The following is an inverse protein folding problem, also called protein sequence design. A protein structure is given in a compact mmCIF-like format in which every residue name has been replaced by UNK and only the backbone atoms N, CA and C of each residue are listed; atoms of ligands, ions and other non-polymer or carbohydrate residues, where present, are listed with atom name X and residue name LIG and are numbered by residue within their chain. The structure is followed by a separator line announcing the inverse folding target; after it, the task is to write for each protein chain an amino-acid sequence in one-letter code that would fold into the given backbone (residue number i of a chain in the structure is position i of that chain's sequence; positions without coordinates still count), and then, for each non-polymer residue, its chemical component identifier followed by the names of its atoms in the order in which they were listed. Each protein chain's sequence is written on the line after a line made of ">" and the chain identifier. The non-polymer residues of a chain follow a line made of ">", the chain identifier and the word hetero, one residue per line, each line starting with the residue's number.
data_IF_689052444036
#
_entry.id   IF_689052444036
#
_cell.length_a   1.000
_cell.length_b   1.000
_cell.length_c   1.000
_cell.angle_alpha   90.00
_cell.angle_beta   90.00
_cell.angle_gamma   90.00
#
_symmetry.space_group_name_H-M   'P 1'
#
loop_
_entity.id
_entity.type
_entity.pdbx_description
1 polymer ?
#
# COMPACT_ATOMS: atom_id res chain seq x y z
N UNK A 1 11.20 54.40 43.29
CA UNK A 1 11.65 53.30 42.91
C UNK A 1 10.54 52.76 41.77
N UNK A 2 10.90 53.05 40.34
CA UNK A 2 9.55 53.47 39.53
C UNK A 2 9.82 51.90 38.93
N UNK A 3 8.46 50.87 38.91
CA UNK A 3 8.14 49.55 38.61
C UNK A 3 8.00 49.74 36.89
N UNK A 4 8.34 49.11 36.37
CA UNK A 4 7.72 49.29 34.45
C UNK A 4 7.47 47.59 34.62
N UNK A 5 6.26 47.51 33.64
CA UNK A 5 5.57 46.89 33.83
C UNK A 5 5.44 46.94 31.67
N UNK A 6 5.91 45.47 31.46
CA UNK A 6 6.29 45.52 30.08
C UNK A 6 5.33 44.61 29.63
N UNK A 7 4.79 45.16 28.40
CA UNK A 7 3.38 44.51 27.58
C UNK A 7 4.28 43.25 26.87
N UNK A 8 3.35 42.13 27.47
CA UNK A 8 3.27 40.76 26.37
C UNK A 8 2.32 41.14 25.32
N UNK A 9 2.86 41.55 24.07
CA UNK A 9 2.25 40.60 22.58
C UNK A 9 2.11 39.37 22.52
N UNK A 10 1.18 38.84 22.80
CA UNK A 10 0.84 37.23 22.27
C UNK A 10 0.41 37.55 20.98
N UNK A 11 1.88 36.74 19.76
CA UNK A 11 1.40 36.42 18.57
C UNK A 11 0.38 35.31 18.51
N UNK A 12 -0.85 35.23 17.35
CA UNK A 12 -1.47 34.17 17.41
C UNK A 12 -0.75 33.69 15.93
N UNK A 13 -0.37 32.48 15.86
CA UNK A 13 -0.12 32.18 14.65
C UNK A 13 -0.83 31.48 13.79
N UNK A 14 -1.44 32.05 13.03
CA UNK A 14 -2.32 31.29 12.25
C UNK A 14 -2.03 29.70 11.19
N UNK A 15 -1.80 28.97 11.83
CA UNK A 15 -1.52 27.58 11.16
C UNK A 15 -2.39 27.61 10.41
N UNK A 16 -2.04 27.95 8.90
CA UNK A 16 -2.15 27.63 7.29
C UNK A 16 -3.13 26.31 7.31
N UNK A 17 -4.23 25.55 7.00
CA UNK A 17 -4.57 24.09 7.26
C UNK A 17 -3.69 23.80 5.72
N UNK A 18 -2.91 22.74 5.86
CA UNK A 18 -1.93 22.05 4.57
C UNK A 18 -4.17 21.05 4.28
N UNK A 19 -4.05 21.63 2.85
CA UNK A 19 -4.91 21.04 2.25
C UNK A 19 -3.94 20.32 1.23
N UNK A 20 -4.01 18.51 1.65
CA UNK A 20 -3.81 17.48 1.01
C UNK A 20 -4.43 17.09 -0.18
N UNK A 21 -4.08 18.08 -1.37
CA UNK A 21 -4.78 17.72 -2.57
C UNK A 21 -4.13 16.41 -2.90
N UNK A 22 -5.32 15.40 -2.95
CA UNK A 22 -4.59 14.15 -4.23
C UNK A 22 -4.41 14.55 -5.55
N UNK A 23 -3.08 13.80 -5.96
CA UNK A 23 -2.40 14.21 -7.46
C UNK A 23 -3.35 13.74 -8.21
N UNK A 24 -4.70 14.31 -8.36
CA UNK A 24 -5.10 14.37 -9.54
C UNK A 24 -4.59 15.04 -10.81
N UNK A 25 -4.01 14.52 -11.58
CA UNK A 25 -3.42 15.37 -12.64
C UNK A 25 -1.62 14.64 -13.71
N UNK A 26 -2.27 15.47 -14.29
CA UNK A 26 -0.68 14.87 -15.68
C UNK A 26 0.52 15.67 -14.81
N UNK A 27 1.44 14.17 -15.14
CA UNK A 27 3.01 14.98 -14.56
C UNK A 27 3.41 14.87 -16.57
N UNK A 28 4.59 16.08 -16.15
CA UNK A 28 5.42 16.08 -17.39
C UNK A 28 6.71 14.84 -16.70
N UNK A 29 6.98 14.04 -17.74
CA UNK A 29 8.15 13.63 -17.96
C UNK A 29 9.10 13.97 -19.40
N UNK A 30 10.07 13.19 -19.35
CA UNK A 30 11.26 13.48 -20.54
C UNK A 30 10.53 13.48 -21.76
N UNK A 31 10.08 12.14 -21.80
CA UNK A 31 8.91 11.69 -23.13
C UNK A 31 7.85 12.51 -23.56
N UNK A 32 7.40 12.89 -22.46
CA UNK A 32 5.83 13.91 -22.87
C UNK A 32 4.68 13.70 -21.50
N UNK A 33 3.77 14.56 -21.78
CA UNK A 33 2.73 14.07 -20.63
C UNK A 33 2.14 12.92 -20.09
N UNK A 34 2.01 12.65 -18.73
CA UNK A 34 1.53 11.54 -18.06
C UNK A 34 0.52 11.57 -17.26
N UNK A 35 -0.59 11.32 -17.85
CA UNK A 35 -1.92 11.09 -17.05
C UNK A 35 -1.68 10.34 -15.67
N UNK A 36 -1.92 10.95 -14.29
CA UNK A 36 -1.84 9.93 -13.16
C UNK A 36 -3.11 10.21 -12.95
N UNK A 37 -3.77 8.96 -12.49
CA UNK A 37 -5.29 9.00 -12.03
C UNK A 37 -5.18 7.84 -10.40
N UNK A 38 -5.70 8.17 -9.74
CA UNK A 38 -5.87 7.12 -8.18
C UNK A 38 -7.05 6.50 -8.59
N UNK A 39 -6.63 5.34 -8.76
CA UNK A 39 -7.36 3.90 -9.30
C UNK A 39 -7.97 3.66 -7.72
N UNK A 40 -7.03 3.27 -6.54
CA UNK A 40 -7.61 2.96 -5.51
C UNK A 40 -6.95 3.28 -4.14
N UNK A 41 -7.75 3.65 -3.11
CA UNK A 41 -7.43 4.22 -1.77
C UNK A 41 -7.43 3.30 -0.58
N UNK A 42 -6.73 3.21 0.48
CA UNK A 42 -6.89 2.84 1.92
C UNK A 42 -5.67 1.51 1.72
N UNK A 43 -5.18 1.59 1.00
CA UNK A 43 -4.19 0.04 1.11
C UNK A 43 -3.04 0.52 1.95
N UNK A 44 -2.37 -0.43 2.59
CA UNK A 44 -1.22 -0.40 3.43
C UNK A 44 0.09 -0.94 3.00
N UNK A 45 0.91 0.19 2.49
CA UNK A 45 2.05 -0.39 2.14
C UNK A 45 1.80 -1.80 0.94
N UNK A 46 1.15 -1.39 0.03
CA UNK A 46 0.71 -2.57 -0.96
C UNK A 46 2.36 -2.49 -1.59
N UNK A 47 2.58 -3.71 -2.02
CA UNK A 47 3.93 -4.33 -2.38
C UNK A 47 3.58 -5.13 -3.83
N UNK A 48 2.86 -6.24 -4.35
CA UNK A 48 2.86 -6.71 -5.67
C UNK A 48 1.13 -6.64 -5.64
N UNK A 49 0.83 -6.52 -7.10
CA UNK A 49 -0.59 -6.96 -7.66
C UNK A 49 -0.59 -7.57 -9.02
N UNK A 50 -1.79 -8.46 -9.13
CA UNK A 50 -1.92 -9.21 -10.63
C UNK A 50 -3.63 -8.77 -10.76
N UNK A 51 -3.52 -9.42 -12.30
CA UNK A 51 -4.99 -8.71 -12.44
C UNK A 51 -5.90 -10.50 -12.55
N UNK A 52 -6.46 -10.42 -12.48
CA UNK A 52 -7.81 -11.51 -12.45
C UNK A 52 -8.28 -11.72 -13.56
N UNK A 53 -8.48 -12.70 -14.73
CA UNK A 53 -9.49 -13.17 -15.62
C UNK A 53 -10.79 -12.12 -16.07
N UNK A 54 -11.48 -11.75 -14.52
CA UNK A 54 -12.65 -10.47 -14.62
C UNK A 54 -12.50 -9.56 -14.45
N UNK A 55 -10.93 -8.63 -14.35
CA UNK A 55 -10.42 -7.46 -14.58
C UNK A 55 -10.40 -6.81 -12.89
N UNK A 56 -10.43 -7.71 -11.62
CA UNK A 56 -10.24 -7.40 -10.73
C UNK A 56 -8.62 -7.59 -10.25
N UNK A 57 -7.96 -6.92 -9.75
CA UNK A 57 -7.01 -7.23 -8.95
C UNK A 57 -6.74 -7.81 -7.75
N UNK A 58 -5.95 -8.76 -7.29
CA UNK A 58 -5.45 -9.44 -6.46
C UNK A 58 -4.42 -8.24 -6.32
N UNK A 59 -3.90 -7.64 -4.74
CA UNK A 59 -2.83 -6.40 -3.96
C UNK A 59 -2.69 -7.09 -2.87
N UNK A 60 -1.13 -7.53 -2.67
CA UNK A 60 -0.52 -7.56 -1.68
C UNK A 60 0.09 -6.44 -0.74
N UNK A 61 -0.40 -6.33 0.60
CA UNK A 61 0.22 -5.74 1.88
C UNK A 61 0.97 -5.88 2.42
N UNK A 62 2.12 -5.35 2.59
CA UNK A 62 3.44 -5.54 3.59
C UNK A 62 3.06 -6.20 4.56
N UNK A 63 2.42 -5.92 5.76
CA UNK A 63 2.04 -6.03 6.83
C UNK A 63 1.31 -7.43 7.25
N UNK A 64 1.23 -8.23 5.79
CA UNK A 64 0.75 -9.59 5.80
C UNK A 64 -0.87 -9.57 5.31
N UNK A 65 -1.15 -9.14 4.05
CA UNK A 65 -2.50 -8.86 4.00
C UNK A 65 -2.74 -9.37 2.28
N UNK A 66 -3.76 -9.49 2.16
CA UNK A 66 -4.09 -9.60 0.63
C UNK A 66 -5.53 -9.66 0.49
N UNK A 67 -5.65 -8.29 -0.60
CA UNK A 67 -7.01 -7.25 -0.50
C UNK A 67 -7.58 -7.85 -2.33
N UNK A 68 -8.55 -7.61 -2.03
CA UNK A 68 -9.12 -7.65 -3.84
C UNK A 68 -9.49 -6.85 -3.94
N UNK A 69 -9.14 -5.75 -5.26
CA UNK A 69 -9.52 -4.48 -5.93
C UNK A 69 -10.65 -4.63 -6.87
N UNK A 70 -11.67 -4.46 -6.53
CA UNK A 70 -12.49 -4.55 -7.57
C UNK A 70 -12.20 -3.99 -9.21
N UNK A 71 -12.87 -3.80 -10.52
CA UNK A 71 -13.02 -2.75 -11.44
C UNK A 71 -12.85 -1.49 -11.77
N UNK A 72 -13.71 -1.01 -10.39
CA UNK A 72 -13.90 -0.15 -9.98
C UNK A 72 -13.41 0.79 -9.03
N UNK A 73 -12.13 0.14 -8.44
CA UNK A 73 -11.34 0.58 -7.47
C UNK A 73 -11.81 0.05 -6.40
N UNK A 74 -12.53 -0.33 -5.62
CA UNK A 74 -12.81 -0.44 -4.28
C UNK A 74 -12.56 -1.55 -3.27
N UNK A 75 -11.51 -1.32 -2.80
CA UNK A 75 -10.86 -2.64 -1.36
C UNK A 75 -11.34 -3.32 -0.66
N UNK A 76 -11.65 -4.28 -1.08
CA UNK A 76 -12.16 -5.67 -0.07
C UNK A 76 -11.75 -5.47 1.18
N UNK A 77 -12.45 -6.16 2.24
CA UNK A 77 -11.96 -6.86 3.79
C UNK A 77 -10.58 -7.74 3.04
N UNK A 78 -9.08 -7.99 3.85
CA UNK A 78 -8.52 -8.70 3.81
C UNK A 78 -8.98 -10.38 3.97
N UNK A 79 -8.23 -10.83 2.48
CA UNK A 79 -8.62 -12.59 1.85
C UNK A 79 -7.63 -13.13 3.28
N UNK A 80 -8.72 -14.03 3.62
CA UNK A 80 -8.20 -15.10 4.85
C UNK A 80 -7.24 -16.62 4.00
N UNK A 81 -6.40 -16.97 4.30
CA UNK A 81 -5.34 -18.16 4.30
C UNK A 81 -4.09 -17.85 3.80
N UNK A 82 -3.93 -16.62 3.94
CA UNK A 82 -2.75 -15.45 3.56
C UNK A 82 -1.47 -16.18 4.79
N UNK A 83 -0.62 -16.22 4.31
CA UNK A 83 0.68 -17.24 5.42
C UNK A 83 1.36 -16.30 6.23
N UNK A 84 1.53 -16.29 7.49
CA UNK A 84 2.01 -15.25 8.27
C UNK A 84 3.47 -15.45 7.97
N UNK A 85 3.91 -13.45 8.29
CA UNK A 85 4.80 -12.91 7.93
C UNK A 85 6.05 -12.43 8.38
N UNK A 86 7.32 -12.21 8.34
CA UNK A 86 8.27 -11.13 9.09
C UNK A 86 8.07 -10.39 8.63
N UNK A 87 6.92 -9.16 8.91
CA UNK A 87 7.13 -7.92 8.72
C UNK A 87 7.75 -6.95 9.31
N UNK A 88 8.83 -7.17 8.92
CA UNK A 88 10.53 -5.91 9.27
C UNK A 88 11.15 -5.61 8.30
N UNK A 89 11.40 -4.48 8.09
CA UNK A 89 12.02 -3.11 7.15
C UNK A 89 11.69 -3.84 5.95
N UNK A 90 12.11 -4.40 5.41
CA UNK A 90 11.65 -4.47 3.55
C UNK A 90 11.07 -6.17 3.89
N UNK A 91 11.10 -6.95 5.17
CA UNK A 91 10.59 -7.47 4.85
C UNK A 91 8.76 -7.88 4.96
N UNK A 92 7.72 -8.86 4.53
CA UNK A 92 6.49 -8.88 4.84
C UNK A 92 5.95 -10.00 3.49
N UNK A 93 5.30 -9.82 3.42
CA UNK A 93 4.21 -10.30 2.21
C UNK A 93 4.49 -9.62 0.92
N UNK A 94 5.14 -10.28 0.10
CA UNK A 94 5.46 -9.35 -1.22
C UNK A 94 4.58 -9.92 -2.35
N UNK A 95 5.59 -10.54 -3.68
CA UNK A 95 4.73 -10.31 -4.76
C UNK A 95 3.59 -11.85 -4.63
N UNK A 96 2.53 -11.58 -5.94
CA UNK A 96 1.63 -12.35 -6.24
C UNK A 96 1.90 -12.45 -7.39
N UNK A 97 1.45 -14.14 -7.87
CA UNK A 97 1.34 -14.76 -9.24
C UNK A 97 -0.27 -15.45 -9.32
N UNK A 98 -0.86 -15.62 -10.35
CA UNK A 98 -1.89 -16.61 -10.66
C UNK A 98 -0.74 -17.93 -11.35
N UNK A 99 -1.63 -18.74 -11.08
CA UNK A 99 -1.32 -20.01 -11.84
C UNK A 99 -1.76 -19.71 -13.36
N UNK A 100 -1.09 -20.36 -14.13
CA UNK A 100 -1.24 -20.66 -15.77
C UNK A 100 -2.16 -21.15 -15.78
N UNK A 101 -2.59 -21.96 -14.83
CA UNK A 101 -4.04 -22.85 -15.24
C UNK A 101 -5.02 -22.24 -14.08
N UNK A 102 -4.98 -20.78 -13.63
CA UNK A 102 -5.86 -20.28 -12.65
C UNK A 102 -7.37 -20.27 -12.81
N UNK A 103 -7.99 -20.41 -13.98
CA UNK A 103 -9.53 -20.37 -14.68
C UNK A 103 -9.93 -21.90 -14.10
N UNK A 104 -8.93 -22.38 -13.85
CA UNK A 104 -9.54 -23.77 -13.38
C UNK A 104 -9.03 -24.35 -12.42
N UNK A 105 -7.84 -24.12 -11.55
CA UNK A 105 -7.59 -24.49 -10.46
C UNK A 105 -7.41 -23.39 -9.61
N UNK A 106 -7.48 -22.28 -9.88
CA UNK A 106 -7.69 -20.81 -8.83
C UNK A 106 -6.79 -20.66 -7.85
N UNK A 107 -5.52 -21.51 -8.06
CA UNK A 107 -4.17 -21.48 -7.40
C UNK A 107 -3.33 -20.19 -7.35
N UNK A 108 -3.29 -19.56 -6.75
CA UNK A 108 -2.36 -18.21 -6.58
C UNK A 108 -1.09 -18.69 -5.60
N UNK A 109 -0.06 -18.08 -6.01
CA UNK A 109 1.13 -18.09 -5.44
C UNK A 109 1.50 -16.56 -4.51
N UNK A 110 2.08 -16.82 -3.43
CA UNK A 110 2.58 -15.40 -2.90
C UNK A 110 4.08 -15.90 -2.60
N UNK A 111 4.78 -15.00 -2.59
CA UNK A 111 6.15 -14.65 -1.77
C UNK A 111 6.42 -13.72 -0.63
N UNK A 112 6.61 -14.34 0.45
CA UNK A 112 7.32 -13.58 1.43
C UNK A 112 7.95 -13.90 2.49
N UNK A 113 8.41 -12.80 2.96
CA UNK A 113 9.47 -13.22 4.35
C UNK A 113 9.16 -14.30 5.38
N UNK A 114 10.01 -15.16 5.49
CA UNK A 114 9.37 -16.04 6.66
C UNK A 114 10.57 -16.17 7.47
N UNK A 115 10.29 -16.07 9.03
CA UNK A 115 11.15 -16.48 9.86
C UNK A 115 11.87 -17.90 10.06
N UNK A 116 12.96 -17.62 10.13
CA UNK A 116 13.49 -19.11 10.06
C UNK A 116 14.66 -18.67 11.25
N UNK A 117 14.94 -20.45 12.13
CA UNK A 117 16.07 -19.95 12.80
C UNK A 117 17.21 -19.43 13.00
N UNK A 118 17.09 -17.96 13.26
CA UNK A 118 18.54 -17.06 13.55
C UNK A 118 18.57 -15.98 12.19
N UNK A 119 17.22 -15.57 11.67
CA UNK A 119 16.83 -14.95 10.67
C UNK A 119 15.76 -14.62 9.88
N UNK A 120 15.66 -14.50 8.21
CA UNK A 120 14.40 -14.44 7.53
C UNK A 120 15.07 -14.77 6.37
N UNK A 121 13.81 -15.30 5.51
CA UNK A 121 14.34 -16.13 4.43
C UNK A 121 13.11 -15.65 3.85
N UNK A 122 13.11 -15.51 2.21
CA UNK A 122 11.96 -15.14 1.11
C UNK A 122 11.85 -17.10 1.00
N UNK A 123 10.49 -16.62 1.04
CA UNK A 123 9.35 -18.36 1.13
C UNK A 123 8.63 -17.89 -0.35
N UNK A 124 8.08 -19.15 -0.70
CA UNK A 124 6.70 -18.93 -1.77
C UNK A 124 5.62 -19.98 -0.73
N UNK A 125 4.35 -19.55 -0.64
CA UNK A 125 3.06 -20.45 -0.79
C UNK A 125 2.51 -20.55 -1.69
N UNK A 126 1.55 -21.73 -1.75
CA UNK A 126 0.46 -21.69 -2.62
C UNK A 126 -1.12 -22.27 -2.18
N UNK A 127 -2.29 -21.51 -2.84
CA UNK A 127 -3.35 -21.96 -2.23
C UNK A 127 -4.57 -21.66 -3.09
#
# INVERSE_FOLDING_TARGET
>A
MLRIFIASSFLLAFGAPSTTLAQDGSIESETGRIAVETFAEGLEHPWGATYLPDGAMLVTERPGRLRLVSTEGAVSDPIDGVPDVLATGQGGLLDVALDPDFANNRTVYLSYSEERGGGAATSVGRG
#
